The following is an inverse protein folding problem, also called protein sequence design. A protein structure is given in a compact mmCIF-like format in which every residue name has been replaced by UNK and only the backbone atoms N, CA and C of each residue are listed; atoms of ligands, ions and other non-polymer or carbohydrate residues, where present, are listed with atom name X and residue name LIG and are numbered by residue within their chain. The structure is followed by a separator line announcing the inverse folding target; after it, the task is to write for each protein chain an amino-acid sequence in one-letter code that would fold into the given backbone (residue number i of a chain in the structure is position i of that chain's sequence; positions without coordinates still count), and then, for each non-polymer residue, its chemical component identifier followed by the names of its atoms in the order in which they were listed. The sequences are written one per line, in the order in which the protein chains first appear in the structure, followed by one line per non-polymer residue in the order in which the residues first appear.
data_IF_412531652977
#
_entry.id   IF_412531652977
#
_cell.length_a   1.000
_cell.length_b   1.000
_cell.length_c   1.000
_cell.angle_alpha   90.00
_cell.angle_beta   90.00
_cell.angle_gamma   90.00
#
_symmetry.space_group_name_H-M   'P 1'
#
loop_
_entity.id
_entity.type
_entity.pdbx_description
1 polymer ?
#
# COMPACT_ATOMS: atom_id res chain seq x y z
N UNK A 1 8.95 -32.87 -16.06
CA UNK A 1 7.33 -33.39 -15.00
C UNK A 1 7.49 -32.50 -13.23
N UNK A 2 9.16 -32.55 -12.94
CA UNK A 2 9.00 -31.83 -11.73
C UNK A 2 8.31 -30.20 -11.86
N UNK A 3 9.56 -29.34 -13.33
CA UNK A 3 8.49 -28.63 -13.39
C UNK A 3 6.72 -28.36 -13.72
N UNK A 4 6.03 -29.33 -13.67
CA UNK A 4 4.91 -29.63 -14.61
C UNK A 4 3.90 -29.43 -12.51
N UNK A 5 4.33 -29.41 -11.49
CA UNK A 5 4.17 -29.81 -10.45
C UNK A 5 3.66 -28.68 -9.97
N UNK A 6 2.09 -28.23 -9.34
CA UNK A 6 2.08 -27.29 -9.29
C UNK A 6 2.54 -26.27 -8.37
N UNK A 7 3.00 -25.22 -8.77
CA UNK A 7 3.49 -24.19 -7.76
C UNK A 7 2.93 -23.87 -6.72
N UNK A 8 1.47 -24.04 -6.45
CA UNK A 8 0.90 -23.61 -4.77
C UNK A 8 1.06 -24.69 -4.07
N UNK A 9 1.49 -26.16 -4.37
CA UNK A 9 2.05 -27.36 -3.79
C UNK A 9 3.42 -26.89 -3.33
N UNK A 10 3.95 -26.69 -3.92
CA UNK A 10 5.23 -26.61 -3.88
C UNK A 10 5.45 -25.12 -2.96
N UNK A 11 4.80 -24.12 -3.18
CA UNK A 11 4.72 -23.37 -1.98
C UNK A 11 4.18 -23.54 -0.23
N UNK A 12 3.39 -24.75 -0.53
CA UNK A 12 2.71 -24.98 0.68
C UNK A 12 3.75 -26.29 1.26
N UNK A 13 4.43 -26.87 0.56
CA UNK A 13 5.43 -27.50 0.89
C UNK A 13 7.05 -26.98 1.39
N UNK A 14 6.93 -25.55 0.79
CA UNK A 14 8.15 -24.66 1.45
C UNK A 14 7.86 -24.24 2.49
N UNK A 15 6.29 -23.80 2.59
CA UNK A 15 6.25 -23.40 4.30
C UNK A 15 5.52 -21.84 3.69
N UNK A 16 5.11 -22.01 2.74
CA UNK A 16 4.84 -20.69 1.99
C UNK A 16 2.73 -20.50 2.79
N UNK A 17 2.64 -19.38 3.18
CA UNK A 17 1.05 -19.06 2.97
C UNK A 17 1.13 -18.28 1.92
N UNK A 18 -0.22 -18.96 1.03
CA UNK A 18 -0.52 -18.44 -0.31
C UNK A 18 -2.52 -18.09 0.34
N UNK A 19 -2.63 -16.93 -0.24
CA UNK A 19 -3.93 -16.47 0.17
C UNK A 19 -4.37 -15.46 -0.59
N UNK A 20 -5.22 -15.88 -1.36
CA UNK A 20 -5.48 -14.69 -2.73
C UNK A 20 -5.19 -15.36 -3.60
N UNK A 21 -4.06 -16.05 -3.97
CA UNK A 21 -3.09 -15.95 -5.68
C UNK A 21 -2.16 -14.86 -5.04
N UNK A 22 -1.32 -15.08 -3.01
CA UNK A 22 -0.66 -13.96 -3.17
C UNK A 22 0.18 -14.52 -1.97
N UNK A 23 1.25 -14.22 -1.95
CA UNK A 23 2.26 -14.42 -0.57
C UNK A 23 3.32 -13.22 -0.31
N UNK A 24 3.97 -13.42 1.21
CA UNK A 24 4.79 -12.71 1.40
C UNK A 24 6.00 -13.17 0.74
N UNK A 25 7.00 -12.19 0.07
CA UNK A 25 7.92 -11.84 -0.82
C UNK A 25 9.15 -12.90 0.38
N UNK A 26 10.13 -13.64 -0.43
CA UNK A 26 10.79 -14.42 0.27
C UNK A 26 12.54 -13.90 0.34
N UNK A 27 12.70 -12.70 -0.74
CA UNK A 27 13.52 -12.25 -1.29
C UNK A 27 14.04 -11.00 -0.84
N UNK A 28 13.03 -10.64 -0.39
CA UNK A 28 13.05 -9.27 -0.02
C UNK A 28 12.15 -8.78 1.89
N UNK A 29 12.48 -7.87 2.39
CA UNK A 29 11.47 -7.88 3.79
C UNK A 29 10.47 -6.98 3.33
N UNK A 30 9.42 -8.11 2.68
CA UNK A 30 7.62 -7.84 2.36
C UNK A 30 6.95 -8.02 3.35
N UNK A 31 5.94 -6.76 3.40
CA UNK A 31 5.07 -6.50 5.22
C UNK A 31 3.84 -6.43 3.86
N UNK A 32 3.51 -6.25 2.51
CA UNK A 32 2.30 -7.24 1.84
C UNK A 32 2.56 -7.79 0.49
N UNK A 33 1.79 -8.84 0.31
CA UNK A 33 2.07 -9.96 -0.13
C UNK A 33 2.30 -9.07 -1.80
N UNK A 34 3.53 -9.31 -2.13
CA UNK A 34 4.11 -9.57 -3.63
C UNK A 34 4.79 -10.26 -4.67
N UNK A 35 4.44 -11.46 -3.67
CA UNK A 35 4.61 -12.83 -4.49
C UNK A 35 3.21 -13.23 -5.12
N UNK A 36 3.27 -13.48 -6.32
CA UNK A 36 1.91 -13.61 -6.97
C UNK A 36 2.24 -15.08 -7.75
N UNK A 37 0.52 -15.48 -7.47
CA UNK A 37 1.11 -17.21 -7.78
C UNK A 37 -0.13 -17.14 -9.17
N UNK A 38 -0.08 -18.16 -10.30
CA UNK A 38 -0.84 -17.58 -11.54
C UNK A 38 -1.16 -19.03 -12.22
N UNK A 39 -2.03 -19.44 -11.71
CA UNK A 39 -2.97 -20.75 -12.09
C UNK A 39 -2.48 -21.55 -13.21
N UNK A 40 -3.05 -20.26 -14.45
CA UNK A 40 -3.40 -20.99 -15.26
C UNK A 40 -2.28 -21.06 -16.29
N UNK A 41 -1.50 -20.32 -15.67
CA UNK A 41 0.19 -20.38 -16.34
C UNK A 41 1.49 -21.54 -15.63
N UNK A 42 0.60 -22.28 -14.64
CA UNK A 42 1.48 -22.49 -13.47
C UNK A 42 2.98 -21.88 -12.58
N UNK A 43 2.51 -20.21 -12.70
CA UNK A 43 3.92 -19.84 -12.88
C UNK A 43 3.83 -19.08 -11.57
N UNK A 44 4.83 -18.25 -10.72
CA UNK A 44 4.66 -16.96 -9.66
C UNK A 44 5.54 -15.81 -10.00
N UNK A 45 5.83 -15.17 -9.71
CA UNK A 45 6.44 -13.75 -9.70
C UNK A 45 6.05 -12.57 -8.51
N UNK A 46 7.56 -12.12 -8.34
CA UNK A 46 7.62 -10.86 -7.31
C UNK A 46 7.47 -9.84 -8.15
N UNK A 47 6.64 -8.98 -7.98
CA UNK A 47 6.43 -7.72 -8.89
C UNK A 47 7.71 -6.58 -8.07
N UNK A 48 8.06 -6.59 -6.94
CA UNK A 48 8.93 -6.06 -6.88
C UNK A 48 10.62 -6.19 -6.64
N UNK A 49 10.92 -7.58 -6.89
CA UNK A 49 12.30 -8.38 -7.07
C UNK A 49 12.32 -8.43 -8.83
N UNK A 50 10.63 -7.88 -9.33
CA UNK A 50 11.12 -8.30 -10.96
C UNK A 50 11.53 -10.25 -11.12
N UNK A 51 10.89 -10.78 -10.16
CA UNK A 51 11.39 -12.48 -10.13
C UNK A 51 10.58 -13.14 -10.55
N UNK A 52 10.31 -14.05 -11.26
CA UNK A 52 9.59 -15.16 -11.48
C UNK A 52 9.99 -16.56 -11.37
N UNK A 53 8.94 -17.62 -11.76
CA UNK A 53 9.76 -18.81 -12.95
C UNK A 53 8.44 -19.96 -12.12
N UNK A 54 8.60 -20.88 -12.70
CA UNK A 54 7.71 -22.51 -12.16
C UNK A 54 8.29 -22.82 -10.55
N UNK A 55 7.87 -24.45 -10.58
CA UNK A 55 8.40 -24.89 -9.56
C UNK A 55 9.51 -25.26 -9.42
N UNK A 56 10.43 -25.35 -9.94
CA UNK A 56 12.10 -25.37 -10.11
C UNK A 56 12.64 -24.28 -9.59
N UNK A 57 12.40 -23.49 -10.16
CA UNK A 57 12.55 -22.21 -9.78
C UNK A 57 12.38 -21.78 -8.49
N UNK A 58 10.83 -21.44 -7.78
CA UNK A 58 10.52 -21.35 -6.65
C UNK A 58 11.73 -22.05 -5.28
N UNK A 59 11.86 -23.58 -5.79
CA UNK A 59 12.79 -24.20 -4.84
C UNK A 59 13.62 -23.36 -4.73
N UNK A 60 14.82 -23.66 -6.48
CA UNK A 60 15.94 -22.35 -5.75
C UNK A 60 15.97 -21.16 -5.25
N UNK A 61 15.15 -20.44 -5.73
CA UNK A 61 15.23 -18.82 -4.82
C UNK A 61 14.76 -19.50 -3.51
N UNK A 62 14.03 -20.44 -2.93
CA UNK A 62 13.65 -20.12 -2.37
C UNK A 62 14.65 -20.89 -0.82
N UNK A 63 15.36 -21.54 -1.35
CA UNK A 63 15.96 -23.08 -0.93
C UNK A 63 17.84 -22.23 -0.87
N UNK A 64 17.85 -21.49 -1.76
CA UNK A 64 19.24 -21.11 -2.16
C UNK A 64 19.81 -22.31 -2.94
N UNK A 65 18.92 -22.91 -3.65
CA UNK A 65 19.64 -24.34 -4.57
C UNK A 65 20.03 -23.92 -5.56
N UNK A 66 20.59 -24.70 -6.10
CA UNK A 66 21.31 -25.37 -7.47
C UNK A 66 20.36 -25.73 -7.91
N UNK A 67 20.25 -25.86 -9.09
CA UNK A 67 19.07 -26.62 -10.58
C UNK A 67 19.04 -28.01 -9.53
N UNK A 68 19.99 -28.84 -9.45
CA UNK A 68 20.23 -30.41 -9.70
C UNK A 68 19.60 -30.57 -8.15
N UNK A 69 20.23 -29.43 -6.88
CA UNK A 69 19.57 -29.47 -5.72
C UNK A 69 17.97 -29.39 -5.32
N UNK A 70 17.55 -28.62 -6.32
CA UNK A 70 16.29 -28.20 -6.21
C UNK A 70 15.09 -29.47 -6.76
N UNK A 71 15.74 -30.15 -8.22
CA UNK A 71 14.87 -31.23 -8.27
C UNK A 71 15.05 -32.37 -7.47
N UNK A 72 16.46 -32.69 -6.12
CA UNK A 72 15.89 -33.79 -5.46
C UNK A 72 15.56 -33.52 -4.56
N UNK A 73 15.32 -32.23 -4.32
CA UNK A 73 14.20 -31.83 -3.56
C UNK A 73 12.47 -31.57 -3.55
N UNK A 74 12.68 -31.34 -4.45
CA UNK A 74 11.31 -31.68 -5.16
C UNK A 74 10.92 -33.30 -5.69
N UNK A 75 11.98 -33.69 -6.08
CA UNK A 75 11.46 -35.57 -5.96
C UNK A 75 11.34 -36.14 -5.04
N UNK A 76 11.71 -35.91 -3.74
CA UNK A 76 12.13 -36.12 -2.50
C UNK A 76 10.32 -35.54 -1.94
N UNK A 77 9.94 -34.35 -1.98
CA UNK A 77 8.94 -33.86 -1.34
C UNK A 77 7.67 -34.61 -2.15
N UNK A 78 7.58 -35.09 -3.49
CA UNK A 78 6.60 -35.12 -3.96
C UNK A 78 6.53 -36.35 -4.66
N UNK A 79 7.78 -37.38 -4.03
CA UNK A 79 8.12 -38.85 -4.26
C UNK A 79 7.74 -38.82 -5.83
N UNK A 80 8.46 -38.25 -6.66
CA UNK A 80 8.95 -38.52 -8.12
C UNK A 80 9.98 -38.66 -8.18
N UNK A 81 10.52 -40.45 -8.63
CA UNK A 81 11.50 -40.67 -9.55
C UNK A 81 12.11 -39.92 -10.44
N UNK A 82 13.23 -39.46 -10.16
CA UNK A 82 14.43 -39.06 -11.07
C UNK A 82 15.43 -39.53 -11.51
N UNK A 83 16.34 -39.62 -12.51
CA UNK A 83 17.55 -40.29 -13.22
C UNK A 83 18.69 -39.73 -12.35
N UNK A 84 19.13 -40.47 -12.00
CA UNK A 84 20.57 -40.12 -11.35
C UNK A 84 20.42 -38.80 -10.34
N UNK A 85 19.71 -38.94 -9.24
CA UNK A 85 19.76 -38.69 -8.09
C UNK A 85 20.78 -38.71 -7.00
N UNK A 86 21.30 -40.08 -7.62
CA UNK A 86 22.48 -40.68 -6.50
C UNK A 86 24.17 -39.42 -6.52
N UNK A 87 24.18 -39.03 -5.19
CA UNK A 87 25.14 -38.32 -4.83
C UNK A 87 24.40 -36.91 -4.61
N UNK A 88 23.83 -36.17 -4.84
CA UNK A 88 23.56 -34.80 -4.42
C UNK A 88 23.44 -34.41 -2.90
N UNK A 89 23.98 -33.96 -2.21
CA UNK A 89 23.77 -33.90 -0.80
C UNK A 89 22.78 -32.83 -0.65
N UNK A 90 21.89 -32.82 -0.35
CA UNK A 90 21.39 -30.82 0.03
C UNK A 90 21.73 -30.25 0.99
N UNK A 91 21.89 -29.51 0.52
CA UNK A 91 22.58 -28.25 1.50
C UNK A 91 21.92 -27.80 2.42
N UNK A 92 21.96 -27.76 3.55
CA UNK A 92 20.94 -27.00 5.08
C UNK A 92 20.31 -26.16 4.07
N UNK A 93 18.92 -26.06 4.19
CA UNK A 93 18.27 -25.07 3.34
C UNK A 93 18.22 -23.59 5.15
N UNK A 94 18.33 -22.33 4.39
CA UNK A 94 18.53 -21.30 5.07
C UNK A 94 17.42 -21.35 5.79
N UNK A 95 17.62 -21.33 7.37
CA UNK A 95 16.19 -21.27 8.33
C UNK A 95 15.59 -19.91 8.05
N UNK A 96 14.59 -19.69 7.17
CA UNK A 96 14.00 -18.95 7.02
C UNK A 96 12.85 -18.95 7.89
N UNK A 97 12.62 -17.71 9.20
CA UNK A 97 11.56 -17.66 10.02
C UNK A 97 10.38 -17.15 8.87
N UNK A 98 9.67 -18.08 8.86
CA UNK A 98 8.37 -17.85 7.71
C UNK A 98 7.83 -16.90 8.17
N UNK A 99 7.76 -15.87 7.15
CA UNK A 99 7.28 -14.89 7.75
C UNK A 99 5.53 -15.31 8.29
N UNK A 100 5.20 -14.78 9.54
CA UNK A 100 4.38 -14.98 10.43
C UNK A 100 2.97 -14.72 9.63
N UNK A 101 2.37 -15.39 9.66
CA UNK A 101 0.74 -15.08 8.72
C UNK A 101 0.48 -13.48 8.85
N UNK A 102 0.27 -12.79 7.86
CA UNK A 102 0.31 -11.42 7.69
C UNK A 102 -0.34 -10.81 9.32
N UNK A 103 0.38 -10.21 10.60
CA UNK A 103 -0.10 -9.95 11.80
C UNK A 103 -0.89 -8.89 11.54
N UNK A 104 -2.29 -9.31 11.85
CA UNK A 104 -3.60 -8.61 11.63
C UNK A 104 -3.14 -7.14 11.75
N UNK A 105 -3.08 -6.54 11.20
CA UNK A 105 -3.07 -5.17 10.82
C UNK A 105 -3.57 -4.25 12.12
N UNK A 106 -3.11 -4.11 13.22
CA UNK A 106 -3.90 -3.79 14.39
C UNK A 106 -3.96 -2.32 13.88
N UNK A 107 -5.07 -1.93 13.57
CA UNK A 107 -4.97 -0.30 13.25
C UNK A 107 -4.99 0.47 14.75
N UNK A 108 -4.55 1.68 14.61
CA UNK A 108 -4.79 2.52 15.67
C UNK A 108 -6.16 3.16 15.96
N UNK A 109 -6.55 3.50 16.99
CA UNK A 109 -7.85 4.56 16.96
C UNK A 109 -7.35 5.89 16.13
N UNK A 110 -8.28 6.37 15.48
CA UNK A 110 -8.30 7.79 14.74
C UNK A 110 -8.21 9.08 15.72
N UNK A 111 -7.15 9.83 15.82
CA UNK A 111 -7.33 10.80 16.64
C UNK A 111 -8.29 11.79 15.66
N UNK A 112 -9.39 12.67 15.91
CA UNK A 112 -10.61 12.84 14.70
C UNK A 112 -9.81 14.60 15.23
N UNK A 113 -9.84 14.79 16.74
CA UNK A 113 -9.17 15.72 16.95
C UNK A 113 -7.94 16.76 16.19
N UNK A 114 -7.25 16.20 16.28
CA UNK A 114 -5.56 16.36 15.80
C UNK A 114 -5.75 15.99 13.83
N UNK A 115 -6.25 15.40 13.39
CA UNK A 115 -6.69 15.42 11.89
C UNK A 115 -7.67 16.82 11.83
N UNK A 116 -8.60 16.73 12.36
CA UNK A 116 -9.48 17.77 12.07
C UNK A 116 -8.79 19.00 11.98
N UNK A 117 -7.91 19.78 13.47
CA UNK A 117 -6.91 20.80 13.40
C UNK A 117 -6.38 21.00 12.41
N UNK A 118 -5.35 19.57 11.74
CA UNK A 118 -4.81 19.99 10.77
C UNK A 118 -5.34 20.59 9.22
N UNK A 119 -6.72 20.01 9.35
CA UNK A 119 -7.30 20.23 8.10
C UNK A 119 -8.17 21.70 8.03
N UNK A 120 -8.68 22.22 9.57
CA UNK A 120 -9.10 23.40 9.48
C UNK A 120 -7.85 24.24 9.60
N UNK A 121 -6.85 24.44 9.82
CA UNK A 121 -5.70 24.98 9.72
C UNK A 121 -4.45 25.53 8.36
N UNK A 122 -4.99 24.16 7.48
CA UNK A 122 -4.27 23.96 6.61
C UNK A 122 -4.49 25.24 5.72
N UNK A 123 -3.77 25.56 4.49
CA UNK A 123 -4.46 26.57 3.14
C UNK A 123 -3.46 26.20 2.07
N UNK A 124 -4.51 26.06 0.93
CA UNK A 124 -3.57 26.50 -0.13
C UNK A 124 -2.56 27.11 -0.45
N UNK A 125 -1.43 26.29 -0.24
CA UNK A 125 -0.42 27.20 -0.71
C UNK A 125 -0.21 27.25 -2.53
N UNK A 126 0.42 28.26 -2.89
CA UNK A 126 0.70 28.69 -4.38
C UNK A 126 0.93 27.90 -5.49
N UNK A 127 2.03 26.97 -5.27
CA UNK A 127 1.93 25.57 -5.95
C UNK A 127 0.68 24.60 -5.60
N UNK A 128 0.41 24.53 -4.45
CA UNK A 128 -0.89 23.51 -4.55
C UNK A 128 -2.50 24.16 -5.06
N UNK A 129 -2.66 25.35 -5.23
CA UNK A 129 -3.37 26.35 -6.36
C UNK A 129 -2.77 25.90 -7.79
N UNK A 130 -1.74 26.15 -8.02
CA UNK A 130 -1.44 26.35 -9.63
C UNK A 130 -1.91 24.90 -9.83
N UNK A 131 -1.09 23.57 -9.03
CA UNK A 131 -1.66 22.33 -9.65
C UNK A 131 -3.04 21.65 -9.50
N UNK A 132 -4.10 22.21 -8.78
CA UNK A 132 -5.62 21.73 -8.62
C UNK A 132 -6.27 22.89 -9.87
N UNK A 133 -5.92 24.00 -9.61
CA UNK A 133 -6.83 24.78 -10.62
C UNK A 133 -6.53 25.28 -12.24
N UNK A 134 -4.99 25.01 -11.93
CA UNK A 134 -4.05 25.43 -13.75
C UNK A 134 -4.01 23.96 -14.78
N UNK A 135 -3.54 22.92 -13.52
CA UNK A 135 -2.54 22.18 -13.98
C UNK A 135 -3.78 21.32 -14.20
N UNK A 136 -4.81 20.72 -13.30
CA UNK A 136 -5.46 19.85 -13.16
C UNK A 136 -7.05 19.81 -13.56
N UNK A 137 -7.43 21.81 -13.92
CA UNK A 137 -8.37 22.73 -14.02
C UNK A 137 -9.83 21.60 -13.36
N UNK A 138 -9.93 21.84 -11.61
CA UNK A 138 -10.99 21.01 -10.65
C UNK A 138 -11.46 22.71 -10.51
N UNK A 139 -12.45 21.96 -10.12
CA UNK A 139 -13.70 23.11 -9.39
C UNK A 139 -12.98 23.63 -7.97
N UNK A 140 -13.06 24.77 -8.11
CA UNK A 140 -12.92 25.65 -6.85
C UNK A 140 -13.98 25.38 -5.62
N UNK A 141 -15.38 25.34 -6.14
CA UNK A 141 -16.01 24.98 -4.88
C UNK A 141 -16.24 23.31 -4.79
N UNK A 142 -15.82 22.30 -5.76
CA UNK A 142 -15.42 21.04 -5.08
C UNK A 142 -14.19 20.71 -4.17
N UNK A 143 -13.42 21.33 -4.53
CA UNK A 143 -11.86 21.64 -3.80
C UNK A 143 -12.50 22.04 -2.70
N UNK A 144 -12.89 23.27 -2.39
CA UNK A 144 -13.41 24.10 -1.22
C UNK A 144 -14.16 22.83 -0.41
N UNK A 145 -15.49 22.51 -1.15
CA UNK A 145 -15.99 21.32 -0.40
C UNK A 145 -15.98 20.49 0.34
N UNK A 146 -14.43 19.85 -0.21
CA UNK A 146 -13.91 18.26 -0.08
C UNK A 146 -12.82 19.04 1.62
N UNK A 147 -12.57 20.16 1.27
CA UNK A 147 -11.51 21.04 2.40
C UNK A 147 -10.03 20.51 2.48
N UNK A 148 -9.97 20.17 0.83
CA UNK A 148 -8.11 20.15 0.65
C UNK A 148 -7.45 21.19 0.91
N UNK A 149 -6.47 20.74 1.61
CA UNK A 149 -5.12 21.65 2.01
C UNK A 149 -4.04 21.59 1.92
N UNK A 150 -2.74 21.93 2.12
CA UNK A 150 -1.36 21.32 1.81
C UNK A 150 -0.57 22.29 2.71
N UNK A 151 0.60 21.28 2.68
CA UNK A 151 1.98 21.50 3.85
C UNK A 151 3.22 22.33 2.76
N UNK A 152 3.55 23.54 2.59
CA UNK A 152 4.56 23.85 1.92
C UNK A 152 5.62 23.63 3.24
N UNK A 153 5.98 23.68 4.20
CA UNK A 153 6.73 23.77 5.36
C UNK A 153 7.24 22.80 6.21
N UNK A 154 7.93 21.85 6.28
CA UNK A 154 7.66 20.50 7.14
C UNK A 154 8.31 21.33 8.64
N UNK A 155 9.27 21.90 8.87
CA UNK A 155 9.49 22.11 9.56
C UNK A 155 8.40 23.05 10.79
N UNK A 156 7.82 24.35 9.84
CA UNK A 156 6.85 25.40 11.13
C UNK A 156 5.83 24.07 10.77
N UNK A 157 5.27 22.95 10.38
CA UNK A 157 4.12 22.45 10.26
C UNK A 157 4.36 21.46 11.85
N UNK A 158 5.71 20.79 11.95
CA UNK A 158 6.16 19.95 12.68
C UNK A 158 6.00 20.98 14.37
N UNK A 159 6.15 22.09 14.07
CA UNK A 159 6.51 23.44 15.22
C UNK A 159 4.82 23.64 15.99
N UNK A 160 4.29 23.81 14.70
CA UNK A 160 3.16 24.21 15.43
C UNK A 160 2.01 23.14 15.88
N UNK A 161 2.40 21.85 15.21
CA UNK A 161 1.62 21.21 15.69
C UNK A 161 2.29 20.01 16.80
N UNK A 162 3.23 20.08 17.47
CA UNK A 162 4.05 20.23 18.73
C UNK A 162 4.02 21.23 19.77
N UNK A 163 3.53 22.44 19.26
CA UNK A 163 2.81 23.32 20.10
C UNK A 163 1.29 23.41 20.92
N UNK A 164 0.65 22.58 19.79
CA UNK A 164 -0.68 22.48 20.36
C UNK A 164 -1.15 21.49 20.79
N UNK A 165 -0.48 19.96 20.32
CA UNK A 165 -0.48 18.40 21.13
C UNK A 165 0.96 18.03 21.51
N UNK A 166 0.72 17.13 22.25
CA UNK A 166 1.72 16.57 22.51
C UNK A 166 2.86 15.93 21.88
N UNK A 167 4.21 15.63 21.48
CA UNK A 167 4.63 14.62 20.66
C UNK A 167 4.20 13.50 20.72
N UNK A 168 4.00 12.66 21.58
CA UNK A 168 3.57 11.37 21.53
C UNK A 168 2.24 11.22 21.39
N UNK A 169 1.21 12.22 21.05
CA UNK A 169 -0.26 12.17 20.88
C UNK A 169 0.08 12.23 18.64
N UNK A 170 0.44 13.25 18.42
CA UNK A 170 0.87 13.46 16.96
C UNK A 170 1.46 12.23 16.77
N UNK A 171 2.64 11.54 17.12
CA UNK A 171 3.11 10.45 17.08
C UNK A 171 2.12 8.96 16.71
N UNK A 172 1.06 8.96 17.67
CA UNK A 172 0.17 7.97 17.77
C UNK A 172 -0.91 8.31 16.80
N UNK A 173 -1.15 9.69 16.55
CA UNK A 173 -2.07 9.92 15.62
C UNK A 173 -1.94 10.08 14.22
N UNK A 174 -0.31 9.12 14.39
CA UNK A 174 0.25 8.31 12.80
C UNK A 174 0.58 10.33 12.22
N UNK A 175 0.40 10.96 12.17
CA UNK A 175 0.53 12.46 11.39
C UNK A 175 2.79 12.98 11.28
N UNK A 176 3.16 12.38 12.58
CA UNK A 176 4.47 12.91 12.99
C UNK A 176 5.42 11.35 12.96
N UNK A 177 6.55 11.02 12.85
CA UNK A 177 6.95 10.00 12.76
C UNK A 177 8.78 10.31 13.46
N UNK A 178 9.17 9.94 14.25
CA UNK A 178 10.60 9.98 14.53
C UNK A 178 11.38 9.31 13.86
N UNK A 179 12.76 10.29 13.09
CA UNK A 179 13.89 9.87 12.61
C UNK A 179 15.25 9.99 12.79
N UNK A 180 15.66 9.37 12.93
CA UNK A 180 17.34 9.89 13.56
C UNK A 180 17.24 11.03 14.96
N UNK A 181 16.61 11.03 15.69
CA UNK A 181 15.78 11.71 16.84
C UNK A 181 15.46 12.91 16.89
N UNK A 182 14.88 13.11 15.16
CA UNK A 182 14.31 14.19 14.86
C UNK A 182 12.97 13.62 14.51
N UNK A 183 11.87 15.06 14.39
CA UNK A 183 10.35 14.51 14.05
C UNK A 183 10.37 15.12 12.81
N UNK A 184 9.42 14.33 12.19
CA UNK A 184 9.33 14.76 10.32
C UNK A 184 7.78 14.72 10.52
N UNK A 185 7.13 15.74 9.28
CA UNK A 185 5.73 14.73 8.76
C UNK A 185 6.05 13.48 8.18
N UNK A 186 4.48 12.32 8.13
CA UNK A 186 4.98 11.23 7.55
C UNK A 186 4.02 11.52 5.95
N UNK A 187 4.01 13.06 5.92
CA UNK A 187 3.46 12.99 4.68
C UNK A 187 5.02 14.11 4.12
N UNK A 188 5.21 13.58 2.80
CA UNK A 188 6.33 14.28 2.00
C UNK A 188 5.84 15.91 1.63
N UNK A 189 6.89 16.50 2.21
CA UNK A 189 6.23 17.83 2.07
C UNK A 189 7.11 18.76 0.51
N UNK A 190 6.89 19.86 -0.08
CA UNK A 190 5.69 19.98 -0.59
C UNK A 190 4.63 18.90 -0.75
N UNK A 191 3.13 19.45 -0.12
CA UNK A 191 1.99 18.42 -0.39
C UNK A 191 0.77 18.91 -0.40
N UNK A 192 -0.38 18.15 -1.27
CA UNK A 192 -1.53 18.31 -0.72
C UNK A 192 -1.80 17.66 0.39
N UNK A 193 -3.04 17.54 0.64
CA UNK A 193 -3.33 17.36 1.81
C UNK A 193 -5.40 16.51 1.73
N UNK A 194 -5.74 15.18 1.37
CA UNK A 194 -6.99 15.21 0.99
C UNK A 194 -7.70 14.24 2.24
N UNK A 195 -8.77 14.96 3.09
CA UNK A 195 -8.96 14.42 4.51
C UNK A 195 -9.94 13.33 4.21
N UNK A 196 -10.13 12.45 4.83
CA UNK A 196 -11.11 11.35 4.22
C UNK A 196 -11.90 11.19 5.64
N UNK A 197 -13.24 10.87 5.42
CA UNK A 197 -14.28 10.94 6.10
C UNK A 197 -14.98 9.07 5.72
N UNK A 198 -15.36 9.15 7.21
CA UNK A 198 -16.95 8.13 6.81
C UNK A 198 -17.98 8.38 6.65
N UNK A 199 -18.79 7.65 6.16
CA UNK A 199 -20.29 8.10 5.72
C UNK A 199 -21.14 9.04 6.44
N UNK A 200 -20.62 8.81 8.28
CA UNK A 200 -21.28 9.89 9.00
C UNK A 200 -20.46 11.58 8.92
N UNK A 201 -19.36 11.59 7.98
CA UNK A 201 -18.49 13.03 7.98
C UNK A 201 -17.73 13.28 9.35
N UNK A 202 -17.47 12.24 9.83
CA UNK A 202 -16.29 11.89 11.07
C UNK A 202 -15.04 11.76 9.87
N UNK A 203 -13.94 12.80 10.40
CA UNK A 203 -12.41 12.43 9.59
C UNK A 203 -11.86 10.84 10.15
N UNK A 204 -11.60 10.12 9.32
CA UNK A 204 -10.96 9.06 9.18
C UNK A 204 -9.62 9.01 8.81
N UNK A 205 -9.22 9.52 8.19
CA UNK A 205 -7.63 9.58 7.57
C UNK A 205 -7.44 10.99 7.37
N UNK A 206 -6.16 11.37 6.76
CA UNK A 206 -5.14 12.49 5.64
C UNK A 206 -4.65 11.80 4.77
N UNK A 207 -4.53 11.86 3.77
CA UNK A 207 -3.34 11.20 2.36
C UNK A 207 -2.98 12.64 2.11
N UNK A 208 -1.80 12.22 1.64
CA UNK A 208 -1.02 13.65 1.28
C UNK A 208 -0.93 13.20 -0.61
N UNK A 209 -0.43 14.36 -1.63
CA UNK A 209 0.24 14.04 -2.41
C UNK A 209 1.21 15.03 -2.60
N UNK A 210 2.45 14.34 -2.75
CA UNK A 210 3.80 15.07 -2.94
C UNK A 210 3.42 15.95 -4.18
N UNK A 211 4.13 17.20 -3.66
CA UNK A 211 3.97 18.23 -5.24
C UNK A 211 5.46 18.53 -5.82
N UNK A 212 6.27 17.89 -5.63
CA UNK A 212 8.29 18.14 -5.65
C UNK A 212 7.96 17.11 -6.86
N UNK A 213 9.13 16.98 -7.65
CA UNK A 213 9.69 16.06 -8.18
C UNK A 213 10.43 15.02 -7.97
N UNK A 214 9.62 13.75 -8.34
CA UNK A 214 10.27 12.75 -7.98
C UNK A 214 11.63 12.15 -8.89
N UNK A 215 12.53 11.71 -7.26
CA UNK A 215 13.13 11.06 -7.80
C UNK A 215 13.26 9.69 -9.07
N UNK A 216 14.25 9.47 -9.78
CA UNK A 216 14.15 7.89 -10.63
C UNK A 216 13.85 7.10 -9.59
N UNK A 217 13.07 6.13 -9.80
CA UNK A 217 12.98 5.24 -8.99
C UNK A 217 12.17 5.22 -7.54
N UNK A 218 11.47 6.35 -7.65
CA UNK A 218 10.95 6.70 -6.51
C UNK A 218 9.21 6.57 -6.73
N UNK A 219 8.66 6.05 -5.82
CA UNK A 219 6.79 6.01 -6.67
C UNK A 219 6.10 6.35 -5.33
N UNK A 220 7.21 6.97 -4.31
CA UNK A 220 5.81 7.47 -3.49
C UNK A 220 5.14 8.54 -3.62
N UNK A 221 4.46 9.08 -4.70
CA UNK A 221 3.83 10.58 -4.29
C UNK A 221 2.80 10.17 -3.01
N UNK A 222 2.20 9.33 -2.75
CA UNK A 222 1.13 9.55 -1.99
C UNK A 222 1.12 8.95 -0.58
N UNK A 223 0.92 9.34 0.35
CA UNK A 223 1.56 9.26 2.00
C UNK A 223 0.24 9.08 2.85
N UNK A 224 -0.26 8.04 3.69
CA UNK A 224 -1.55 8.22 4.64
C UNK A 224 -1.14 8.66 6.03
N UNK A 225 -1.81 8.21 6.93
CA UNK A 225 -1.21 8.70 8.00
C UNK A 225 -0.97 7.46 8.80
N UNK A 226 0.06 7.03 9.29
CA UNK A 226 1.00 5.86 10.06
C UNK A 226 0.14 5.49 11.09
N UNK A 227 -0.10 3.91 10.26
CA UNK A 227 -0.82 2.91 11.36
C UNK A 227 -2.80 3.02 11.61
N UNK A 228 -2.93 3.85 10.28
CA UNK A 228 -4.35 4.49 10.35
C UNK A 228 -5.49 3.37 8.92
N UNK A 229 -6.37 2.68 9.22
CA UNK A 229 -6.84 1.74 8.42
C UNK A 229 -7.05 2.62 6.71
N UNK A 230 -6.66 1.98 6.03
CA UNK A 230 -7.46 2.62 4.27
C UNK A 230 -8.62 2.59 4.68
N UNK A 231 -9.70 3.85 4.23
CA UNK A 231 -11.11 4.09 4.00
C UNK A 231 -10.80 4.74 2.18
N UNK A 232 -12.29 4.31 1.70
CA UNK A 232 -12.43 5.38 0.23
C UNK A 232 -12.38 6.54 0.47
N UNK A 233 -12.24 7.48 -0.21
CA UNK A 233 -12.08 8.50 -0.64
C UNK A 233 -13.60 9.12 -0.81
N UNK A 234 -14.20 10.34 -0.65
CA UNK A 234 -15.53 10.89 -0.26
C UNK A 234 -16.41 10.17 0.01
N UNK A 235 -16.76 9.67 0.93
CA UNK A 235 -17.81 8.52 1.43
C UNK A 235 -18.77 9.07 1.74
N UNK A 236 -19.01 9.85 2.46
CA UNK A 236 -20.16 10.73 2.61
C UNK A 236 -21.38 10.93 1.56
N UNK A 237 -20.47 10.64 0.39
CA UNK A 237 -21.83 11.01 -1.03
C UNK A 237 -22.64 10.06 -1.05
N UNK A 238 -22.21 9.05 -0.82
CA UNK A 238 -23.06 7.49 -0.67
C UNK A 238 -24.37 8.02 0.36
N UNK A 239 -24.05 8.78 1.30
CA UNK A 239 -25.43 8.72 2.33
C UNK A 239 -26.54 9.83 1.47
N UNK A 240 -26.14 10.62 0.46
CA UNK A 240 -27.23 11.79 -0.21
C UNK A 240 -27.04 10.69 -1.41
N UNK A 241 -26.99 9.75 -1.82
CA UNK A 241 -26.94 9.33 -3.07
C UNK A 241 -28.37 8.27 -2.93
N UNK A 242 -29.09 8.58 -3.78
CA UNK A 242 -30.57 7.67 -4.45
C UNK A 242 -30.34 6.45 -4.97
N UNK A 243 -31.67 5.74 -4.51
CA UNK A 243 -31.57 4.20 -5.14
C UNK A 243 -31.17 4.30 -6.45
N UNK A 244 -31.04 4.60 -7.31
CA UNK A 244 -30.81 4.73 -9.24
C UNK A 244 -29.94 6.18 -9.49
N UNK A 245 -28.98 6.34 -8.27
CA UNK A 245 -27.50 7.37 -8.66
C UNK A 245 -27.02 6.72 -9.47
N UNK A 246 -25.65 7.44 -10.49
CA UNK A 246 -24.62 6.66 -10.67
C UNK A 246 -23.48 7.13 -9.90
N UNK A 247 -22.66 6.52 -9.23
CA UNK A 247 -21.63 6.37 -8.41
C UNK A 247 -20.38 6.16 -9.37
N UNK A 248 -19.61 7.02 -9.66
CA UNK A 248 -18.54 6.81 -10.39
C UNK A 248 -17.60 6.38 -8.96
N UNK A 249 -16.57 5.18 -9.47
CA UNK A 249 -15.75 4.36 -8.23
C UNK A 249 -14.28 4.39 -9.06
N UNK A 250 -13.53 5.67 -8.26
CA UNK A 250 -12.15 6.10 -9.08
C UNK A 250 -11.56 5.07 -8.59
N UNK A 251 -10.23 5.38 -9.45
CA UNK A 251 -8.64 4.55 -8.69
C UNK A 251 -8.16 4.99 -7.94
N UNK A 252 -7.99 6.58 -7.78
CA UNK A 252 -7.81 7.35 -6.46
C UNK A 252 -7.98 8.84 -6.79
N UNK A 253 -7.83 9.26 -5.65
CA UNK A 253 -8.19 10.64 -4.81
C UNK A 253 -8.73 11.62 -5.96
N UNK A 254 -7.17 12.36 -6.89
CA UNK A 254 -7.42 12.89 -8.03
C UNK A 254 -8.10 12.79 -9.33
N UNK A 255 -8.32 11.45 -9.20
CA UNK A 255 -9.61 10.65 -10.26
C UNK A 255 -10.75 11.15 -9.99
N UNK A 256 -11.40 11.09 -8.49
CA UNK A 256 -12.47 10.90 -7.97
C UNK A 256 -12.95 12.80 -8.14
N UNK A 257 -12.08 13.81 -7.87
CA UNK A 257 -12.20 14.70 -7.86
C UNK A 257 -12.62 15.57 -9.04
N UNK A 258 -11.94 14.87 -10.17
CA UNK A 258 -12.02 15.42 -11.84
C UNK A 258 -13.79 14.86 -12.05
N UNK A 259 -14.14 13.60 -11.26
CA UNK A 259 -15.49 13.24 -11.42
C UNK A 259 -16.34 14.26 -10.88
N UNK A 260 -16.11 14.85 -9.59
CA UNK A 260 -17.06 15.75 -8.98
C UNK A 260 -16.53 17.38 -9.63
N UNK A 261 -16.00 17.57 -10.11
CA UNK A 261 -16.11 18.98 -10.93
C UNK A 261 -16.27 18.78 -12.44
N UNK A 262 -16.71 17.74 -12.89
CA UNK A 262 -17.60 17.02 -13.80
C UNK A 262 -18.98 17.52 -13.07
N UNK A 263 -19.60 17.42 -12.45
CA UNK A 263 -20.80 17.46 -11.80
C UNK A 263 -21.25 16.14 -11.28
N UNK A 264 -20.48 14.92 -11.71
CA UNK A 264 -20.62 13.59 -11.47
C UNK A 264 -20.51 12.70 -9.84
N UNK A 265 -21.72 12.15 -9.51
CA UNK A 265 -21.10 11.72 -8.09
C UNK A 265 -19.75 10.45 -7.80
N UNK A 266 -18.75 10.65 -7.29
CA UNK A 266 -17.77 10.08 -7.02
C UNK A 266 -16.93 9.43 -5.98
N UNK A 267 -16.60 8.28 -5.40
CA UNK A 267 -15.88 8.02 -4.23
C UNK A 267 -14.17 7.11 -4.91
N UNK A 268 -13.17 7.16 -3.96
CA UNK A 268 -12.10 6.70 -4.67
C UNK A 268 -11.62 5.57 -3.94
N UNK A 269 -11.27 4.28 -4.51
CA UNK A 269 -10.80 2.85 -3.38
C UNK A 269 -9.39 3.95 -2.84
N UNK A 270 -9.13 3.26 -1.61
CA UNK A 270 -7.77 3.38 -1.00
C UNK A 270 -6.69 3.54 -1.76
N UNK A 271 -6.46 3.26 -2.80
CA UNK A 271 -5.39 2.62 -3.61
C UNK A 271 -5.81 0.94 -4.83
N UNK A 272 -5.52 0.72 -5.87
CA UNK A 272 -6.02 -0.05 -7.19
C UNK A 272 -5.91 -1.50 -6.73
N UNK A 273 -5.03 -2.03 -5.27
CA UNK A 273 -4.95 -3.00 -4.57
C UNK A 273 -6.10 -3.62 -3.61
N UNK A 274 -7.32 -2.18 -3.28
CA UNK A 274 -8.15 -2.80 -2.00
C UNK A 274 -8.98 -3.13 -2.70
N UNK A 275 -9.70 -2.83 -3.60
CA UNK A 275 -11.16 -3.68 -4.25
C UNK A 275 -11.37 -4.89 -3.84
N UNK A 276 -11.89 -5.54 -3.09
CA UNK A 276 -12.14 -6.38 -2.57
C UNK A 276 -13.92 -6.68 -3.26
N UNK A 277 -13.89 -7.79 -4.38
CA UNK A 277 -15.47 -8.20 -4.45
C UNK A 277 -16.01 -9.07 -3.37
#
# INVERSE_FOLDING_TARGET
KLDALSVYDVAEKLGLTVSRNKALCFMHQDHNPSLHFKKSTNSWKCYVCDIGGHSIELVKRYNNYTFQEACVWLSRAFNISIPESKGVKLKKAPIRKVASTPKETTYQQVDEEVLNWIINKSRLSEQARQFLFVDREYSEEVVSSLKVGSISDAEKFVTVLTDTFSKERCLKAGVLMEYRNSLHPVFRVPCLLFPYYDMEGRIKNIQSRYLGKLEKGDKRRFNNCKGISPLMFNMPILKSSERFDKVYIAEGVTDCIAFLSEGKKAIALPGAGSFRP
#
